data_IF_411908318086
#
_entry.id   IF_411908318086
#
_cell.length_a   1.000
_cell.length_b   1.000
_cell.length_c   1.000
_cell.angle_alpha   90.00
_cell.angle_beta   90.00
_cell.angle_gamma   90.00
#
_symmetry.space_group_name_H-M   'P 1'
#
loop_
_entity.id
_entity.type
_entity.pdbx_description
1 polymer ?
#
# COMPACT_ATOMS: atom_id res chain seq x y z
N UNK A 1 -7.60 16.96 5.32
CA UNK A 1 -6.69 16.53 4.65
C UNK A 1 -6.56 15.07 4.34
N UNK A 2 -6.54 14.92 3.14
CA UNK A 2 -6.93 12.80 2.75
C UNK A 2 -5.69 12.89 1.93
N UNK A 3 -5.18 11.59 0.96
CA UNK A 3 -4.78 11.09 0.04
C UNK A 3 -4.55 11.65 -1.21
N UNK A 4 -3.37 12.45 -1.64
CA UNK A 4 -4.02 13.27 -3.38
C UNK A 4 -4.28 12.08 -4.47
N UNK A 5 -4.03 10.45 -4.19
CA UNK A 5 -3.79 9.21 -4.46
C UNK A 5 -3.47 8.25 -4.04
N UNK A 6 -4.28 7.03 -4.82
CA UNK A 6 -4.04 5.75 -4.16
C UNK A 6 -4.01 5.18 -5.46
N UNK A 7 -2.77 3.85 -5.52
CA UNK A 7 -3.21 2.93 -6.76
C UNK A 7 -3.35 1.28 -5.86
N UNK A 8 -3.80 0.38 -5.80
CA UNK A 8 -4.09 -0.86 -6.07
C UNK A 8 -3.38 -1.78 -6.96
N UNK A 9 -2.73 -2.61 -6.40
CA UNK A 9 -2.58 -3.65 -7.40
C UNK A 9 -2.81 -5.29 -7.51
N UNK A 10 -3.46 -6.23 -7.69
CA UNK A 10 -3.92 -7.37 -6.74
C UNK A 10 -3.60 -8.03 -7.70
N UNK A 11 -2.85 -9.50 -6.97
CA UNK A 11 -1.81 -10.30 -8.23
C UNK A 11 -2.07 -11.87 -7.52
N UNK A 12 -2.58 -12.76 -8.71
CA UNK A 12 -3.10 -14.04 -8.23
C UNK A 12 -3.94 -14.86 -9.24
N UNK A 13 -4.54 -15.80 -8.12
CA UNK A 13 -6.50 -16.47 -8.96
C UNK A 13 -7.16 -15.92 -8.64
N UNK A 14 -7.29 -14.43 -8.82
CA UNK A 14 -8.67 -14.01 -9.15
C UNK A 14 -9.56 -14.35 -9.47
N UNK A 15 -11.09 -14.55 -8.12
CA UNK A 15 -12.01 -15.49 -8.83
C UNK A 15 -11.93 -16.37 -8.84
N UNK A 16 -10.83 -17.15 -8.55
CA UNK A 16 -10.43 -18.27 -8.16
C UNK A 16 -10.58 -18.75 -10.52
N UNK A 17 -9.82 -18.23 -10.76
CA UNK A 17 -9.74 -18.64 -12.07
C UNK A 17 -8.41 -19.44 -11.99
N UNK A 18 -8.34 -20.09 -13.33
CA UNK A 18 -6.97 -21.12 -13.55
C UNK A 18 -5.88 -20.37 -13.67
N UNK A 19 -5.55 -19.62 -14.12
CA UNK A 19 -4.55 -18.63 -15.10
C UNK A 19 -4.25 -17.69 -13.65
N UNK A 20 -3.46 -16.99 -13.35
CA UNK A 20 -3.24 -15.56 -12.47
C UNK A 20 -3.51 -14.56 -13.14
N UNK A 21 -4.08 -13.41 -12.28
CA UNK A 21 -3.74 -12.30 -13.33
C UNK A 21 -3.68 -11.13 -12.34
N UNK A 22 -3.15 -9.96 -12.49
CA UNK A 22 -2.84 -8.75 -12.03
C UNK A 22 -3.67 -7.92 -12.35
N UNK A 23 -4.88 -7.33 -11.56
CA UNK A 23 -5.35 -6.04 -11.78
C UNK A 23 -5.11 -4.83 -11.33
N UNK A 24 -4.95 -3.70 -11.60
CA UNK A 24 -4.87 -2.60 -10.90
C UNK A 24 -5.80 -1.68 -11.30
N UNK A 25 -6.49 -0.83 -9.70
CA UNK A 25 -7.07 0.52 -9.68
C UNK A 25 -6.39 1.52 -9.36
N UNK A 26 -6.49 2.46 -9.90
CA UNK A 26 -5.66 3.72 -9.47
C UNK A 26 -6.69 4.98 -9.24
N UNK A 27 -6.73 5.99 -8.09
CA UNK A 27 -7.42 7.15 -8.50
C UNK A 27 -6.85 8.20 -7.53
N UNK A 28 -6.89 9.69 -8.52
CA UNK A 28 -6.02 10.03 -8.41
C UNK A 28 -4.44 10.21 -8.58
N UNK A 29 -3.90 11.10 -8.04
CA UNK A 29 -2.31 11.04 -8.88
C UNK A 29 -1.27 10.10 -8.10
N UNK A 30 -0.77 9.95 -8.53
CA UNK A 30 0.54 8.49 -7.91
C UNK A 30 1.80 8.61 -8.56
N UNK A 31 2.42 9.44 -8.38
CA UNK A 31 4.12 10.02 -9.23
C UNK A 31 5.20 9.17 -8.87
N UNK A 32 5.33 7.88 -9.15
CA UNK A 32 6.46 6.72 -8.79
C UNK A 32 7.60 7.70 -9.10
N UNK A 33 7.65 8.33 -10.64
CA UNK A 33 9.20 8.55 -10.59
C UNK A 33 9.51 9.94 -10.01
N UNK A 34 8.49 10.71 -8.77
CA UNK A 34 8.95 11.79 -8.06
C UNK A 34 10.10 11.71 -7.22
N UNK A 35 10.76 11.45 -6.55
CA UNK A 35 11.58 11.44 -5.51
C UNK A 35 11.27 11.81 -4.41
N UNK A 36 10.74 13.09 -4.30
CA UNK A 36 10.12 14.30 -3.36
C UNK A 36 8.70 13.99 -3.25
N UNK A 37 8.31 13.42 -3.69
CA UNK A 37 6.34 12.75 -3.54
C UNK A 37 6.49 11.42 -2.42
N UNK A 38 6.08 11.87 -1.31
CA UNK A 38 5.40 10.71 -0.12
C UNK A 38 4.55 10.02 -0.13
N UNK A 39 5.05 9.03 -0.64
CA UNK A 39 4.46 7.80 -0.81
C UNK A 39 4.74 6.83 0.03
N UNK A 40 3.69 6.59 0.26
CA UNK A 40 4.01 5.34 1.83
C UNK A 40 3.51 3.68 0.31
N UNK A 41 4.66 2.71 1.00
CA UNK A 41 3.99 1.51 -0.61
C UNK A 41 3.54 -0.01 1.06
N UNK A 42 2.47 -0.31 0.89
CA UNK A 42 2.45 -1.66 1.65
C UNK A 42 2.30 -2.65 0.75
N UNK A 43 2.71 -3.72 1.27
CA UNK A 43 2.58 -5.55 0.69
C UNK A 43 1.81 -6.21 1.90
N UNK A 44 0.75 -7.03 1.05
CA UNK A 44 0.18 -7.99 2.25
C UNK A 44 -0.09 -9.18 1.36
N UNK A 45 0.15 -10.48 2.28
CA UNK A 45 -0.84 -11.21 1.35
C UNK A 45 -1.98 -12.30 1.91
N UNK A 46 -2.82 -12.58 1.40
CA UNK A 46 -4.12 -13.08 1.37
C UNK A 46 -3.77 -14.42 0.85
N UNK A 47 -4.20 -15.60 2.22
CA UNK A 47 -4.38 -16.91 2.12
C UNK A 47 -5.92 -17.44 1.61
N UNK A 48 -6.18 -17.68 0.26
CA UNK A 48 -7.31 -17.87 0.23
C UNK A 48 -7.41 -19.80 -0.20
N UNK A 49 -8.25 -20.34 -0.36
CA UNK A 49 -8.45 -21.34 -0.99
C UNK A 49 -7.83 -21.83 -2.19
N UNK A 50 -7.55 -21.41 -3.17
CA UNK A 50 -7.07 -21.00 -4.46
C UNK A 50 -5.63 -20.86 -4.41
N UNK A 51 -5.07 -20.64 -3.48
CA UNK A 51 -3.56 -20.18 -3.27
C UNK A 51 -3.60 -18.94 -2.69
N UNK A 52 -2.46 -17.79 -2.95
CA UNK A 52 -2.05 -16.62 -2.07
C UNK A 52 -2.16 -16.12 -3.72
N UNK A 53 -3.16 -14.72 -2.55
CA UNK A 53 -3.07 -13.08 -3.70
C UNK A 53 -2.62 -12.30 -3.29
N UNK A 54 -1.37 -11.66 -3.56
CA UNK A 54 -0.85 -10.32 -3.00
C UNK A 54 -1.69 -9.57 -3.41
N UNK A 55 -1.62 -8.35 -2.54
CA UNK A 55 -2.29 -6.88 -2.81
C UNK A 55 -1.00 -6.01 -1.96
N UNK A 56 -0.66 -5.27 -3.18
CA UNK A 56 0.31 -3.88 -3.44
C UNK A 56 -0.78 -2.60 -3.18
N UNK A 57 -0.52 -1.49 -2.34
CA UNK A 57 -0.95 -0.34 -2.56
C UNK A 57 0.67 0.30 -2.43
N UNK A 58 -0.02 1.91 -3.21
CA UNK A 58 0.46 2.85 -2.69
C UNK A 58 0.09 4.21 -2.53
N UNK A 59 0.02 4.90 -1.61
CA UNK A 59 -0.76 5.86 -0.95
C UNK A 59 0.30 7.14 -1.10
N UNK A 60 0.00 7.88 -1.88
CA UNK A 60 0.01 9.65 -1.97
C UNK A 60 -0.21 10.37 -1.28
N UNK A 61 0.45 10.77 -0.25
CA UNK A 61 0.18 12.50 0.60
C UNK A 61 0.26 13.36 0.50
N UNK A 62 1.51 13.62 -0.31
CA UNK A 62 1.76 15.11 -1.29
C UNK A 62 2.94 15.28 -1.12
N UNK A 63 3.75 16.49 -1.95
CA UNK A 63 4.99 16.39 -2.07
C UNK A 63 5.86 17.23 -0.96
N UNK A 64 7.07 16.65 -0.15
CA UNK A 64 7.97 17.13 0.86
C UNK A 64 8.95 18.18 0.27
N UNK A 65 8.67 19.54 0.74
CA UNK A 65 9.19 20.57 0.23
C UNK A 65 9.94 20.77 1.49
N UNK A 66 11.41 20.44 1.37
CA UNK A 66 12.55 20.84 2.53
C UNK A 66 12.32 22.45 2.65
N UNK A 67 11.70 22.19 3.97
CA UNK A 67 11.58 23.97 4.23
C UNK A 67 10.53 24.00 5.29
N UNK A 68 9.79 23.07 5.90
CA UNK A 68 8.74 22.93 6.90
C UNK A 68 9.25 21.90 7.65
N UNK A 69 9.89 22.41 9.05
CA UNK A 69 10.30 21.50 10.42
C UNK A 69 8.57 21.22 11.11
N UNK A 70 8.33 19.97 11.39
CA UNK A 70 6.88 19.55 11.89
C UNK A 70 5.83 19.24 11.31
N UNK A 71 5.66 17.72 10.83
CA UNK A 71 4.27 17.06 11.54
C UNK A 71 4.88 15.53 11.43
N UNK A 72 5.72 14.94 12.02
CA UNK A 72 6.03 13.50 11.51
C UNK A 72 4.69 13.00 12.81
N UNK A 73 3.35 13.08 12.46
CA UNK A 73 2.65 11.93 13.51
C UNK A 73 2.88 10.67 13.25
N UNK A 74 3.22 10.14 14.35
CA UNK A 74 3.76 9.20 14.92
C UNK A 74 2.26 7.43 14.40
N UNK A 75 2.77 6.79 13.51
CA UNK A 75 2.31 5.64 12.74
C UNK A 75 1.87 4.85 14.38
N UNK A 76 0.92 4.77 14.68
CA UNK A 76 1.01 3.75 16.27
C UNK A 76 1.98 2.42 16.10
N UNK A 77 2.83 2.17 16.69
CA UNK A 77 3.56 0.72 16.57
C UNK A 77 2.49 -0.48 17.38
N UNK A 78 1.82 -0.85 16.34
CA UNK A 78 1.49 -2.28 16.97
C UNK A 78 2.32 -2.98 17.88
N UNK A 79 1.66 -3.52 19.25
CA UNK A 79 2.42 -3.66 19.79
C UNK A 79 2.45 -4.93 20.07
N UNK A 80 3.64 -6.06 20.01
CA UNK A 80 3.58 -7.82 19.38
C UNK A 80 3.80 -7.59 20.69
N UNK A 81 2.55 -8.13 21.23
CA UNK A 81 2.46 -9.26 22.47
C UNK A 81 2.49 -10.56 21.87
N UNK A 82 3.34 -10.93 22.06
CA UNK A 82 3.95 -12.65 22.39
C UNK A 82 2.88 -13.18 24.12
N UNK A 83 2.37 -14.02 23.05
CA UNK A 83 2.45 -15.28 24.61
C UNK A 83 2.83 -16.94 24.13
N UNK A 84 3.51 -17.76 23.70
CA UNK A 84 3.79 -19.02 23.52
C UNK A 84 2.36 -19.76 24.64
N UNK A 85 1.65 -20.67 24.43
CA UNK A 85 1.72 -21.73 24.84
C UNK A 85 1.25 -23.09 24.20
#
# INVERSE_FOLDING_TARGET
LGAQGIKISVAGRLNGAEIARSDWYREGRVPLHTLRADIDYGFAEANTTYGIIGVKVWIFKGEVFAGAEEVVEAAPKRKTGGKRV
#
